data_IF_973040925435
#
_entry.id   IF_973040925435
#
_cell.length_a   1.000
_cell.length_b   1.000
_cell.length_c   1.000
_cell.angle_alpha   90.00
_cell.angle_beta   90.00
_cell.angle_gamma   90.00
#
_symmetry.space_group_name_H-M   'P 1'
#
loop_
_entity.id
_entity.type
_entity.pdbx_description
1 polymer ?
#
# COMPACT_ATOMS: atom_id res chain seq x y z
N UNK A 1 15.91 28.74 67.82
CA UNK A 1 17.00 28.13 67.01
C UNK A 1 15.87 27.36 66.44
N UNK A 2 15.22 27.80 65.33
CA UNK A 2 14.16 27.40 64.49
C UNK A 2 14.89 26.59 63.29
N UNK A 3 15.23 25.43 63.09
CA UNK A 3 15.45 25.03 61.73
C UNK A 3 14.16 24.52 60.67
N UNK A 4 14.66 25.59 59.74
CA UNK A 4 13.36 25.76 58.32
C UNK A 4 13.75 24.60 57.62
N UNK A 5 13.08 23.57 57.59
CA UNK A 5 13.00 22.64 56.55
C UNK A 5 12.26 23.15 54.94
N UNK A 6 13.24 22.79 53.94
CA UNK A 6 13.21 23.42 52.80
C UNK A 6 12.55 22.45 51.57
N UNK A 7 11.38 21.82 51.36
CA UNK A 7 10.56 21.20 50.65
C UNK A 7 11.37 21.07 49.30
N UNK A 8 12.06 20.68 48.54
CA UNK A 8 12.14 20.39 47.28
C UNK A 8 11.13 20.09 46.41
N UNK A 9 10.02 20.77 45.81
CA UNK A 9 9.17 19.58 44.83
C UNK A 9 10.40 19.90 43.66
N UNK A 10 10.50 18.59 43.60
CA UNK A 10 10.73 17.44 42.19
C UNK A 10 9.62 17.78 41.10
N UNK A 11 9.41 19.08 40.30
CA UNK A 11 8.26 18.52 38.82
C UNK A 11 9.08 17.62 38.07
N UNK A 12 8.68 16.36 38.02
CA UNK A 12 9.13 15.40 36.83
C UNK A 12 8.25 15.78 35.20
N UNK A 13 8.74 16.44 34.82
CA UNK A 13 8.20 16.25 33.27
C UNK A 13 8.16 15.42 32.61
N UNK A 14 7.03 14.70 32.47
CA UNK A 14 6.43 13.41 31.43
C UNK A 14 6.38 14.48 30.22
N UNK A 15 7.58 14.34 29.88
CA UNK A 15 7.35 14.61 27.85
C UNK A 15 6.42 12.98 27.42
N UNK A 16 5.54 13.45 27.22
CA UNK A 16 4.81 12.76 26.30
C UNK A 16 4.92 12.91 24.68
N UNK A 17 5.68 11.88 24.28
CA UNK A 17 5.96 11.59 23.20
C UNK A 17 4.68 11.03 22.77
N UNK A 18 4.19 11.68 22.12
CA UNK A 18 2.95 11.73 21.17
C UNK A 18 3.69 10.66 19.96
N UNK A 19 4.01 9.44 20.55
CA UNK A 19 3.88 8.16 18.80
C UNK A 19 2.31 8.80 18.46
N UNK A 20 2.48 8.64 17.16
CA UNK A 20 1.31 8.78 16.03
C UNK A 20 0.97 6.71 16.32
N UNK A 21 0.27 6.67 16.88
CA UNK A 21 -0.23 5.20 17.36
C UNK A 21 -0.81 4.77 15.91
N UNK A 22 0.74 3.84 15.11
CA UNK A 22 0.29 2.88 14.18
C UNK A 22 -0.90 2.15 14.06
N UNK A 23 -1.57 1.89 13.05
CA UNK A 23 -2.95 1.03 13.39
C UNK A 23 -2.33 0.01 13.13
N UNK A 24 -3.14 -0.82 14.20
CA UNK A 24 -2.86 -2.39 14.29
C UNK A 24 -3.16 -3.38 13.03
N UNK A 25 -2.06 -3.99 12.62
CA UNK A 25 -2.10 -4.64 11.65
C UNK A 25 -3.36 -5.80 11.63
N UNK A 26 -3.57 -5.65 10.17
CA UNK A 26 -4.95 -7.22 10.04
C UNK A 26 -4.17 -8.15 10.03
N UNK A 27 -4.79 -9.69 9.85
CA UNK A 27 -3.88 -11.15 9.80
C UNK A 27 -4.96 -11.89 8.97
N UNK A 28 -4.07 -12.61 7.87
CA UNK A 28 -4.96 -13.31 7.12
C UNK A 28 -4.45 -14.61 6.92
N UNK A 29 -5.08 -16.16 7.29
CA UNK A 29 -4.16 -17.18 7.89
C UNK A 29 -3.66 -17.41 6.18
N UNK A 30 -3.14 -18.10 5.72
CA UNK A 30 -2.18 -18.87 4.93
C UNK A 30 -1.59 -20.03 5.02
N UNK A 31 -0.75 -20.80 3.43
CA UNK A 31 -0.71 -22.28 3.97
C UNK A 31 0.65 -22.47 4.52
N UNK A 32 1.07 -20.97 4.56
CA UNK A 32 2.64 -21.16 5.18
C UNK A 32 3.07 -20.20 6.64
N UNK A 33 1.21 -19.91 7.09
CA UNK A 33 1.79 -19.31 8.39
C UNK A 33 1.00 -17.83 8.24
N UNK A 34 0.92 -16.98 9.17
CA UNK A 34 -0.03 -15.28 8.76
C UNK A 34 0.56 -14.74 7.89
N UNK A 35 -0.51 -13.85 7.14
CA UNK A 35 -0.22 -12.85 6.44
C UNK A 35 -0.59 -11.82 7.15
N UNK A 36 0.72 -10.60 7.47
CA UNK A 36 0.18 -9.47 8.83
C UNK A 36 -0.22 -8.46 7.15
N UNK A 37 -0.94 -7.12 7.27
CA UNK A 37 -1.42 -6.57 6.66
C UNK A 37 -1.32 -5.03 7.15
N UNK A 38 -0.48 -4.67 7.23
CA UNK A 38 0.23 -3.48 8.32
C UNK A 38 -0.41 -1.72 7.28
N UNK A 39 -1.39 -0.81 6.86
CA UNK A 39 -1.70 0.10 6.55
C UNK A 39 -0.03 1.27 6.95
N UNK A 40 0.05 1.87 6.35
CA UNK A 40 1.22 2.86 6.56
C UNK A 40 0.72 4.50 6.33
N UNK A 41 0.85 4.74 4.96
CA UNK A 41 0.10 6.16 4.84
C UNK A 41 -0.11 6.09 3.52
N UNK A 42 -1.18 6.63 3.07
CA UNK A 42 -1.49 6.92 1.70
C UNK A 42 -2.00 5.76 0.41
N UNK A 43 -0.49 5.45 -0.26
CA UNK A 43 -0.41 4.05 -1.27
C UNK A 43 0.47 3.12 -0.01
N UNK A 44 1.06 3.73 0.31
CA UNK A 44 2.10 2.77 1.49
C UNK A 44 1.70 1.77 2.34
N UNK A 45 2.11 0.53 2.05
CA UNK A 45 1.63 -0.55 3.49
C UNK A 45 2.76 -1.74 3.63
N UNK A 46 2.67 -2.40 4.17
CA UNK A 46 3.81 -3.15 4.30
C UNK A 46 2.87 -4.82 4.62
N UNK A 47 3.45 -5.77 3.77
CA UNK A 47 3.17 -6.91 3.95
C UNK A 47 4.24 -8.12 4.51
N UNK A 48 3.98 -8.72 5.97
CA UNK A 48 4.90 -9.78 6.41
C UNK A 48 4.14 -10.89 6.48
N UNK A 49 4.78 -11.82 5.44
CA UNK A 49 4.65 -13.09 5.52
C UNK A 49 5.57 -14.20 5.54
N UNK A 50 5.48 -15.52 6.09
CA UNK A 50 7.10 -16.22 5.60
C UNK A 50 8.41 -15.55 6.22
N UNK A 51 8.53 -14.76 7.32
CA UNK A 51 9.61 -14.12 7.54
C UNK A 51 10.35 -13.21 6.52
N UNK A 52 9.72 -12.93 5.91
CA UNK A 52 9.53 -11.64 4.51
C UNK A 52 8.66 -10.47 5.26
N UNK A 53 9.71 -9.39 4.84
CA UNK A 53 8.75 -8.18 4.67
C UNK A 53 9.08 -7.25 3.14
N UNK A 54 7.68 -7.24 2.67
CA UNK A 54 7.30 -6.58 1.99
C UNK A 54 6.68 -4.99 2.11
N UNK A 55 7.79 -4.16 1.38
CA UNK A 55 6.87 -2.26 1.49
C UNK A 55 6.02 -2.38 -0.53
N UNK A 56 5.38 -1.59 0.26
CA UNK A 56 4.58 -1.44 -1.14
C UNK A 56 4.47 0.25 -1.41
N UNK A 57 5.12 1.00 -2.23
CA UNK A 57 5.03 2.28 -2.67
C UNK A 57 5.67 3.43 -1.44
N UNK A 58 6.70 2.74 -0.48
CA UNK A 58 7.43 3.46 0.52
C UNK A 58 7.28 4.73 0.40
N UNK A 59 6.89 5.67 0.92
CA UNK A 59 6.47 7.27 1.33
C UNK A 59 6.46 7.68 2.65
N UNK A 60 6.78 8.78 3.10
CA UNK A 60 6.96 9.45 4.35
C UNK A 60 8.02 9.17 5.47
N UNK A 61 9.25 9.01 4.41
CA UNK A 61 10.66 9.02 5.73
C UNK A 61 10.22 7.58 6.52
N UNK A 62 11.59 7.38 7.36
CA UNK A 62 11.89 5.85 7.77
C UNK A 62 10.53 6.56 9.48
N UNK A 63 10.23 7.13 9.55
CA UNK A 63 9.58 7.40 11.00
C UNK A 63 8.01 7.00 10.83
N UNK A 64 8.03 6.71 9.81
CA UNK A 64 6.40 5.97 9.22
C UNK A 64 6.81 4.72 9.28
N UNK A 65 7.75 4.01 9.40
CA UNK A 65 8.35 2.48 9.30
C UNK A 65 8.62 2.38 10.96
N UNK A 66 8.77 2.93 11.89
CA UNK A 66 8.96 2.82 13.38
C UNK A 66 8.32 1.54 13.32
N UNK A 67 9.12 0.62 14.27
CA UNK A 67 8.63 -0.77 14.40
C UNK A 67 8.05 -1.72 13.69
N UNK A 68 8.78 -1.55 12.28
CA UNK A 68 7.87 -2.34 11.56
C UNK A 68 9.70 -2.90 10.90
N UNK A 69 9.82 -4.42 10.42
CA UNK A 69 11.41 -4.79 10.25
C UNK A 69 11.28 -4.31 8.82
N UNK A 70 12.92 -4.35 8.75
CA UNK A 70 13.37 -3.94 7.42
C UNK A 70 13.09 -4.40 5.93
N UNK A 71 12.50 -3.74 4.69
CA UNK A 71 12.19 -4.74 3.73
C UNK A 71 13.47 -5.63 3.04
N UNK A 72 12.62 -6.84 2.84
CA UNK A 72 13.26 -7.82 1.98
C UNK A 72 12.93 -7.56 0.08
N UNK A 73 11.75 -6.81 0.38
CA UNK A 73 10.92 -6.51 -1.17
C UNK A 73 10.56 -5.32 -0.92
N UNK A 74 11.17 -4.42 -2.12
CA UNK A 74 10.09 -3.50 -2.75
C UNK A 74 9.41 -3.54 -3.80
N UNK A 75 7.87 -3.03 -3.62
CA UNK A 75 7.04 -3.00 -4.74
C UNK A 75 6.77 -1.74 -5.11
N UNK A 76 7.04 -0.75 -6.22
CA UNK A 76 6.88 0.35 -6.54
C UNK A 76 5.84 0.41 -7.71
N UNK A 77 4.94 0.89 -7.64
CA UNK A 77 3.85 1.52 -8.17
C UNK A 77 3.67 2.07 -9.49
N UNK A 78 4.20 3.62 -9.34
CA UNK A 78 4.55 4.26 -10.05
C UNK A 78 5.36 5.52 -9.98
N UNK A 79 5.30 6.48 -10.83
CA UNK A 79 6.69 7.36 -10.77
C UNK A 79 6.25 8.76 -9.53
N UNK A 80 4.65 8.82 -9.34
CA UNK A 80 4.31 9.67 -8.90
C UNK A 80 5.20 9.60 -7.13
N UNK A 81 4.85 11.36 -6.56
CA UNK A 81 6.30 11.15 -5.21
C UNK A 81 5.54 10.45 -3.76
N UNK A 82 4.08 10.02 -3.91
CA UNK A 82 3.44 9.38 -2.84
C UNK A 82 3.54 7.88 -3.54
N UNK A 83 4.29 7.51 -4.32
CA UNK A 83 4.05 6.09 -4.52
C UNK A 83 5.70 5.87 -4.63
N UNK A 84 6.57 6.80 -4.87
CA UNK A 84 8.16 6.79 -5.40
C UNK A 84 9.18 8.01 -4.99
N UNK A 85 9.36 7.51 -3.75
CA UNK A 85 9.69 8.75 -2.73
C UNK A 85 11.46 8.18 -2.40
N UNK A 86 12.20 8.86 -3.19
CA UNK A 86 13.50 8.50 -3.05
C UNK A 86 14.49 8.80 -1.56
N UNK A 87 13.82 9.54 -0.98
CA UNK A 87 14.08 10.47 0.38
C UNK A 87 13.63 8.88 1.40
N UNK A 88 12.93 8.55 1.31
CA UNK A 88 12.35 7.21 2.29
C UNK A 88 12.97 6.24 1.67
N UNK A 89 13.50 6.17 0.71
CA UNK A 89 14.37 4.95 0.35
C UNK A 89 15.62 5.21 0.85
N UNK A 90 16.04 6.19 0.81
CA UNK A 90 17.34 6.53 1.39
C UNK A 90 17.67 6.43 2.55
N UNK A 91 16.54 6.72 3.94
CA UNK A 91 16.50 6.33 4.75
C UNK A 91 15.82 5.34 5.55
N UNK A 92 15.49 4.24 5.26
CA UNK A 92 15.06 3.08 5.05
C UNK A 92 16.59 2.16 4.86
N UNK A 93 16.43 1.29 5.55
CA UNK A 93 17.83 -0.03 5.44
C UNK A 93 17.71 -0.33 4.13
N UNK A 94 18.20 -0.23 3.14
CA UNK A 94 17.91 -1.23 1.90
C UNK A 94 19.07 -1.98 1.22
N UNK A 95 19.76 -2.18 2.13
CA UNK A 95 20.87 -2.65 1.22
C UNK A 95 20.36 -4.39 1.75
N UNK A 96 20.83 -4.90 0.05
CA UNK A 96 20.31 -6.10 -0.23
C UNK A 96 18.73 -6.47 -0.46
N UNK A 97 17.74 -5.23 -0.56
CA UNK A 97 16.40 -5.38 -0.68
C UNK A 97 16.34 -5.30 -2.35
N UNK A 98 15.40 -6.13 -2.71
CA UNK A 98 14.89 -6.41 -4.31
C UNK A 98 13.95 -5.50 -4.62
N UNK A 99 14.28 -4.50 -5.46
CA UNK A 99 13.11 -3.47 -5.60
C UNK A 99 12.23 -4.32 -7.18
N UNK A 100 10.97 -4.43 -6.91
CA UNK A 100 10.17 -4.74 -8.59
C UNK A 100 9.40 -3.41 -9.19
N UNK A 101 9.63 -2.73 -9.94
CA UNK A 101 8.96 -1.37 -10.66
C UNK A 101 8.77 -1.84 -11.44
N UNK A 102 7.83 -0.82 -12.67
CA UNK A 102 8.42 -0.69 -14.04
C UNK A 102 8.96 -0.09 -14.71
N UNK A 103 9.46 0.59 -15.96
CA UNK A 103 10.66 0.64 -16.02
C UNK A 103 10.61 2.43 -16.21
N UNK A 104 9.46 3.17 -16.30
CA UNK A 104 9.52 4.33 -16.07
C UNK A 104 9.63 4.75 -14.54
N UNK A 105 9.74 3.99 -13.35
CA UNK A 105 10.19 4.25 -12.57
C UNK A 105 11.44 3.57 -12.23
N UNK A 106 11.64 2.69 -12.68
CA UNK A 106 13.21 2.20 -13.27
C UNK A 106 14.46 3.38 -13.39
N UNK A 107 13.70 4.17 -14.42
CA UNK A 107 14.61 5.50 -15.39
C UNK A 107 14.67 5.86 -14.38
N UNK A 108 13.68 6.49 -13.29
CA UNK A 108 13.64 7.51 -12.50
C UNK A 108 14.90 7.44 -11.07
N UNK A 109 14.51 5.82 -10.64
CA UNK A 109 15.50 5.73 -9.26
C UNK A 109 16.98 6.07 -9.36
N UNK A 110 17.57 6.51 -8.36
CA UNK A 110 18.41 7.08 -8.38
C UNK A 110 19.96 5.39 -8.64
N UNK A 111 20.67 6.33 -9.29
CA UNK A 111 21.95 4.91 -9.90
C UNK A 111 21.62 4.14 -9.12
N UNK A 112 22.59 4.64 -7.25
CA UNK A 112 22.82 3.26 -6.07
C UNK A 112 21.81 2.07 -6.29
N UNK A 113 20.02 2.76 -6.80
CA UNK A 113 18.93 1.40 -6.54
C UNK A 113 19.20 0.11 -7.94
N UNK A 114 20.00 0.94 -9.11
CA UNK A 114 20.42 0.33 -10.09
C UNK A 114 20.68 -1.00 -10.24
N UNK A 115 20.92 -2.00 -9.26
CA UNK A 115 21.95 -3.03 -9.25
C UNK A 115 20.49 -3.71 -8.40
N UNK A 116 19.43 -3.34 -7.71
CA UNK A 116 18.30 -3.94 -6.57
C UNK A 116 17.21 -4.02 -7.57
N UNK A 117 16.96 -3.08 -8.83
CA UNK A 117 15.45 -3.49 -9.61
C UNK A 117 15.38 -4.72 -10.31
N UNK A 118 14.89 -4.93 -10.34
CA UNK A 118 13.97 -5.83 -11.50
C UNK A 118 12.59 -5.29 -12.38
N UNK A 119 12.74 -4.81 -13.30
CA UNK A 119 11.92 -3.91 -13.93
C UNK A 119 11.07 -5.23 -14.60
N UNK A 120 9.77 -4.74 -14.45
CA UNK A 120 8.53 -5.52 -14.53
C UNK A 120 7.77 -4.82 -15.33
N UNK A 121 7.30 -5.56 -16.70
CA UNK A 121 6.82 -4.87 -17.67
C UNK A 121 4.89 -5.29 -17.01
N UNK A 122 3.93 -4.85 -17.50
CA UNK A 122 2.81 -5.23 -17.51
C UNK A 122 2.73 -6.40 -18.03
N UNK A 123 1.39 -7.28 -17.70
CA UNK A 123 1.39 -8.64 -17.96
C UNK A 123 2.57 -10.07 -18.01
N UNK A 124 3.79 -9.03 -17.38
CA UNK A 124 4.67 -10.55 -17.13
C UNK A 124 4.91 -10.95 -15.64
N UNK A 125 5.87 -11.77 -15.72
CA UNK A 125 5.70 -12.61 -13.79
C UNK A 125 7.41 -12.77 -13.72
N UNK A 126 7.75 -12.53 -12.51
CA UNK A 126 9.20 -12.86 -12.12
C UNK A 126 8.66 -13.82 -10.78
N UNK A 127 9.96 -13.99 -10.32
CA UNK A 127 9.69 -14.82 -8.78
C UNK A 127 10.92 -14.71 -7.80
N UNK A 128 10.59 -13.42 -6.85
CA UNK A 128 11.82 -12.80 -5.86
C UNK A 128 11.50 -13.18 -4.46
N UNK A 129 12.50 -13.66 -4.23
CA UNK A 129 13.01 -13.94 -2.75
C UNK A 129 11.79 -15.71 -2.42
N UNK A 130 10.85 -16.22 -4.01
CA UNK A 130 10.31 -17.33 -3.90
C UNK A 130 8.99 -17.32 -3.53
N UNK A 131 8.52 -15.59 -3.75
CA UNK A 131 7.39 -15.51 -4.20
C UNK A 131 7.11 -14.76 -5.56
N UNK A 132 6.25 -15.22 -6.07
CA UNK A 132 5.30 -15.36 -7.62
C UNK A 132 4.58 -14.30 -7.71
N UNK A 133 5.19 -13.24 -8.56
CA UNK A 133 4.49 -11.67 -8.45
C UNK A 133 4.19 -11.65 -10.17
N UNK A 134 2.96 -10.78 -10.13
CA UNK A 134 2.42 -10.75 -11.36
C UNK A 134 2.10 -9.29 -11.94
N UNK A 135 2.94 -8.33 -12.97
CA UNK A 135 2.53 -6.77 -13.14
C UNK A 135 1.25 -6.93 -13.96
N UNK A 136 0.19 -6.21 -13.21
CA UNK A 136 -1.18 -5.89 -13.85
C UNK A 136 -1.03 -4.56 -14.25
N UNK A 137 -1.83 -4.20 -15.58
CA UNK A 137 -1.71 -2.46 -16.09
C UNK A 137 -2.43 -2.02 -15.32
N UNK A 138 -1.98 -0.66 -14.76
CA UNK A 138 -2.91 0.79 -14.16
C UNK A 138 -2.51 1.58 -15.09
N UNK A 139 -3.82 2.30 -15.20
CA UNK A 139 -4.40 3.26 -15.76
C UNK A 139 -5.77 4.11 -15.64
N UNK A 140 -5.62 5.55 -16.30
CA UNK A 140 -7.15 5.87 -16.06
C UNK A 140 -7.45 5.86 -17.93
N UNK A 141 -8.97 5.85 -17.52
CA UNK A 141 -10.45 5.74 -18.64
C UNK A 141 -10.46 7.62 -19.26
N UNK A 142 -10.84 7.64 -20.14
CA UNK A 142 -10.51 6.90 -21.63
C UNK A 142 -9.19 6.93 -21.47
N UNK A 143 -8.48 5.24 -22.55
CA UNK A 143 -6.63 5.56 -22.40
C UNK A 143 -6.09 6.65 -23.14
N UNK A 144 -5.30 7.63 -22.79
CA UNK A 144 -4.75 8.20 -22.90
C UNK A 144 -3.53 9.03 -22.92
N UNK A 145 -2.68 9.32 -24.02
CA UNK A 145 -1.17 9.48 -23.43
C UNK A 145 -0.74 10.31 -22.72
N UNK A 146 -1.81 11.60 -23.02
CA UNK A 146 -1.64 12.62 -21.75
C UNK A 146 -2.52 12.30 -20.15
N UNK A 147 -3.06 11.20 -20.37
CA UNK A 147 -3.80 11.27 -18.61
C UNK A 147 -2.52 10.66 -17.24
N UNK A 148 -3.57 11.23 -16.33
CA UNK A 148 -2.42 11.48 -15.31
C UNK A 148 -1.74 10.05 -14.95
N UNK A 149 -1.98 8.93 -15.55
CA UNK A 149 -1.97 7.62 -15.56
C UNK A 149 -2.06 7.00 -16.88
N UNK A 150 -1.17 7.17 -17.63
CA UNK A 150 -1.35 6.47 -19.11
C UNK A 150 -0.59 4.60 -19.05
N UNK A 151 -1.79 4.34 -19.91
CA UNK A 151 -1.85 2.87 -19.93
C UNK A 151 -0.02 2.30 -20.44
N UNK A 152 0.64 1.80 -19.82
CA UNK A 152 2.06 1.02 -19.81
C UNK A 152 2.76 1.40 -18.73
N UNK A 153 2.55 2.83 -18.23
CA UNK A 153 3.58 3.45 -17.34
C UNK A 153 3.40 2.97 -16.11
N UNK A 154 2.79 2.42 -15.48
CA UNK A 154 2.86 1.67 -14.31
C UNK A 154 2.29 0.43 -14.23
N UNK A 155 2.55 -0.17 -12.93
CA UNK A 155 1.71 -1.34 -12.82
C UNK A 155 0.63 -1.44 -11.16
N UNK A 156 0.04 -2.36 -11.21
CA UNK A 156 -0.61 -3.09 -10.37
C UNK A 156 0.36 -4.25 -9.84
N UNK A 157 -0.20 -5.06 -9.08
CA UNK A 157 0.57 -6.29 -8.75
C UNK A 157 -0.17 -7.33 -7.92
N UNK A 158 -0.11 -8.74 -8.42
CA UNK A 158 -0.50 -9.64 -7.75
C UNK A 158 0.33 -10.34 -7.12
N UNK A 159 0.66 -10.61 -5.78
CA UNK A 159 1.69 -11.55 -5.30
C UNK A 159 0.76 -13.18 -4.84
N UNK A 160 1.37 -14.10 -5.27
CA UNK A 160 0.76 -15.44 -4.21
C UNK A 160 2.29 -15.61 -2.93
N UNK A 161 1.45 -15.66 -1.70
CA UNK A 161 1.58 -15.55 -0.79
C UNK A 161 0.93 -16.75 -0.16
N UNK A 162 1.09 -18.00 -0.27
CA UNK A 162 0.56 -19.06 0.80
C UNK A 162 0.07 -20.00 0.26
N UNK A 163 -0.42 -19.48 -1.45
CA UNK A 163 -1.96 -19.73 -1.66
C UNK A 163 -2.89 -18.64 -1.91
N UNK A 164 -2.66 -17.35 -1.18
CA UNK A 164 -3.12 -16.50 -1.72
C UNK A 164 -2.50 -15.26 -2.40
N UNK A 165 -3.89 -15.17 -3.45
CA UNK A 165 -3.46 -14.16 -4.47
C UNK A 165 -3.66 -12.37 -3.47
N UNK A 166 -3.08 -11.68 -2.87
CA UNK A 166 -2.79 -10.65 -2.96
C UNK A 166 -2.88 -9.78 -4.18
N UNK A 167 -3.60 -8.49 -4.73
CA UNK A 167 -4.19 -7.64 -5.78
C UNK A 167 -3.42 -6.30 -4.89
N UNK A 168 -2.52 -5.64 -5.01
CA UNK A 168 -2.60 -4.36 -4.87
C UNK A 168 -2.26 -3.46 -6.57
N UNK A 169 -3.64 -2.71 -6.46
CA UNK A 169 -4.35 -1.62 -7.86
C UNK A 169 -3.17 -1.07 -8.47
N UNK A 170 -2.58 -0.14 -7.04
CA UNK A 170 -1.71 0.75 -7.55
C UNK A 170 -2.88 1.98 -8.31
N UNK A 171 -2.40 3.12 -8.93
CA UNK A 171 -3.45 4.43 -9.33
C UNK A 171 -4.05 3.82 -10.46
N UNK A 172 -4.67 3.60 -10.48
CA UNK A 172 -6.01 2.76 -11.66
C UNK A 172 -7.18 3.46 -11.66
N UNK A 173 -7.88 3.37 -12.67
CA UNK A 173 -9.51 3.19 -12.83
C UNK A 173 -9.49 2.29 -12.65
N UNK A 174 -11.41 1.87 -12.79
CA UNK A 174 -11.90 0.15 -12.96
C UNK A 174 -11.58 -0.56 -14.29
N UNK A 175 -10.74 -0.42 -14.97
CA UNK A 175 -10.15 -1.06 -16.24
C UNK A 175 -10.21 -2.63 -16.19
N UNK A 176 -10.71 -3.08 -17.33
CA UNK A 176 -11.07 -4.09 -17.56
C UNK A 176 -10.45 -5.23 -17.74
N UNK A 177 -8.65 -4.79 -17.40
CA UNK A 177 -8.02 -6.06 -16.60
C UNK A 177 -8.38 -6.22 -15.42
N UNK A 178 -8.81 -5.13 -14.73
CA UNK A 178 -8.70 -5.34 -12.98
C UNK A 178 -10.59 -6.22 -12.91
N UNK A 179 -10.97 -5.67 -13.75
CA UNK A 179 -12.36 -6.54 -13.78
C UNK A 179 -12.31 -7.60 -14.10
N UNK A 180 -11.73 -8.19 -14.88
CA UNK A 180 -11.37 -9.53 -15.46
C UNK A 180 -10.56 -10.54 -14.49
N UNK A 181 -10.04 -9.89 -13.27
CA UNK A 181 -9.46 -10.64 -12.20
C UNK A 181 -9.95 -12.15 -11.89
N UNK A 182 -9.17 -13.12 -11.45
CA UNK A 182 -9.86 -14.30 -10.86
C UNK A 182 -9.11 -14.70 -9.54
N UNK A 183 -9.84 -15.20 -8.87
CA UNK A 183 -9.40 -15.74 -7.61
C UNK A 183 -8.56 -14.97 -7.17
N UNK A 184 -8.89 -13.84 -6.95
CA UNK A 184 -8.35 -12.38 -5.82
C UNK A 184 -8.43 -13.06 -4.49
N UNK A 185 -7.49 -13.33 -3.72
CA UNK A 185 -8.21 -13.45 -1.47
C UNK A 185 -8.11 -12.27 -1.42
N UNK A 186 -7.40 -10.96 -1.85
CA UNK A 186 -6.67 -10.04 -1.00
C UNK A 186 -6.69 -9.17 -2.02
N UNK A 187 -7.69 -7.77 -1.74
CA UNK A 187 -7.17 -6.63 -3.05
C UNK A 187 -7.41 -5.40 -2.12
N UNK A 188 -6.29 -4.55 -2.37
CA UNK A 188 -6.31 -2.99 -2.13
C UNK A 188 -6.67 -2.24 -3.01
N UNK A 189 -7.70 -1.49 -3.18
CA UNK A 189 -8.66 -0.77 -4.60
C UNK A 189 -8.57 0.79 -3.91
N UNK A 190 -7.90 1.76 -5.38
CA UNK A 190 -7.79 3.26 -4.57
C UNK A 190 -8.84 3.98 -5.00
N UNK A 191 -9.44 5.33 -4.70
CA UNK A 191 -10.68 5.95 -4.53
C UNK A 191 -10.23 7.59 -4.71
N UNK A 192 -9.13 7.67 -5.13
CA UNK A 192 -8.82 9.38 -4.90
C UNK A 192 -8.71 10.29 -6.26
N UNK A 193 -10.59 10.77 -6.13
CA UNK A 193 -10.72 11.60 -7.45
C UNK A 193 -10.10 13.41 -6.99
N UNK A 194 -9.35 13.59 -8.23
CA UNK A 194 -9.38 13.08 -9.77
C UNK A 194 -8.93 12.44 -10.45
N UNK A 195 -7.42 11.55 -9.70
CA UNK A 195 -6.55 11.22 -10.04
C UNK A 195 -6.98 9.54 -10.15
N UNK A 196 -7.82 8.40 -9.43
CA UNK A 196 -7.90 7.36 -9.79
C UNK A 196 -9.32 7.37 -9.96
N UNK A 197 -10.29 5.70 -8.78
CA UNK A 197 -11.97 5.86 -8.53
C UNK A 197 -12.59 7.11 -8.11
N UNK A 198 -13.69 7.11 -8.35
CA UNK A 198 -14.79 7.90 -7.17
C UNK A 198 -15.25 6.40 -6.04
N UNK A 199 -16.64 6.88 -5.58
CA UNK A 199 -16.66 5.41 -4.80
C UNK A 199 -17.71 4.42 -5.48
N UNK A 200 -18.32 4.84 -6.37
CA UNK A 200 -19.41 4.12 -7.18
C UNK A 200 -18.51 3.10 -8.24
N UNK A 201 -17.44 3.89 -8.66
CA UNK A 201 -16.66 3.23 -9.54
C UNK A 201 -15.66 1.97 -8.93
N UNK A 202 -14.94 2.16 -7.85
CA UNK A 202 -14.87 1.23 -7.26
C UNK A 202 -15.01 0.29 -6.30
N UNK A 203 -16.63 0.35 -5.95
CA UNK A 203 -17.53 -0.74 -5.66
C UNK A 203 -17.86 -1.04 -7.40
N UNK A 204 -18.08 -0.59 -8.45
CA UNK A 204 -18.46 -1.45 -9.44
C UNK A 204 -17.49 -2.23 -9.78
N UNK A 205 -16.09 -2.04 -10.01
CA UNK A 205 -14.52 -2.55 -10.26
C UNK A 205 -14.88 -3.95 -8.83
N UNK A 206 -14.93 -3.95 -8.03
CA UNK A 206 -14.85 -5.00 -7.30
C UNK A 206 -16.05 -5.81 -7.63
N UNK A 207 -17.06 -5.53 -7.51
CA UNK A 207 -18.60 -6.30 -7.89
C UNK A 207 -17.86 -7.07 -9.06
N UNK A 208 -17.63 -7.10 -9.87
CA UNK A 208 -16.99 -7.45 -11.04
C UNK A 208 -16.02 -8.68 -10.47
N UNK A 209 -14.44 -8.46 -10.24
CA UNK A 209 -13.66 -9.46 -10.43
C UNK A 209 -14.04 -9.71 -8.72
N UNK A 210 -14.49 -9.44 -7.76
CA UNK A 210 -15.20 -10.36 -6.88
C UNK A 210 -13.72 -11.14 -5.47
N UNK A 211 -13.31 -9.73 -5.03
CA UNK A 211 -11.81 -10.45 -4.32
C UNK A 211 -12.70 -11.09 -3.15
N UNK A 212 -12.28 -11.92 -2.53
CA UNK A 212 -12.68 -12.54 -1.37
C UNK A 212 -12.72 -11.43 0.36
N UNK A 213 -11.71 -10.70 -0.02
CA UNK A 213 -10.84 -9.56 1.21
C UNK A 213 -11.16 -8.10 0.26
N UNK A 214 -10.95 -6.98 0.56
CA UNK A 214 -10.98 -5.68 -0.01
C UNK A 214 -10.88 -4.89 0.76
N UNK A 215 -9.37 -4.25 0.98
CA UNK A 215 -9.53 -2.89 1.69
C UNK A 215 -9.32 -1.69 0.52
N UNK A 216 -10.25 -0.67 0.60
CA UNK A 216 -10.23 0.86 0.48
C UNK A 216 -8.55 1.33 0.83
N UNK A 217 -7.90 1.74 0.03
CA UNK A 217 -6.66 2.49 0.78
C UNK A 217 -6.48 3.71 -0.45
N UNK A 218 -5.17 4.63 -0.69
CA UNK A 218 -5.39 5.56 -0.93
C UNK A 218 -6.59 6.60 -1.32
N UNK A 219 -7.31 6.68 -0.31
CA UNK A 219 -8.60 7.28 -0.51
C UNK A 219 -8.68 9.03 -0.22
N UNK A 220 -7.12 9.40 -0.15
CA UNK A 220 -7.43 10.85 -0.18
C UNK A 220 -6.95 11.57 -1.55
N UNK A 221 -8.17 12.02 -2.20
CA UNK A 221 -7.91 12.93 -3.16
C UNK A 221 -8.12 14.04 -3.04
N UNK A 222 -8.47 15.32 -3.98
CA UNK A 222 -8.44 16.77 -3.90
C UNK A 222 -8.90 17.53 -3.42
N UNK A 223 -10.14 17.00 -2.89
CA UNK A 223 -11.20 17.45 -2.12
C UNK A 223 -11.67 16.48 -0.58
N UNK A 224 -10.50 16.26 0.26
CA UNK A 224 -10.72 15.27 1.13
C UNK A 224 -10.17 13.66 0.71
N UNK A 225 -11.28 13.22 2.03
CA UNK A 225 -11.07 11.52 2.13
C UNK A 225 -12.33 11.31 1.14
N UNK A 226 -12.33 10.10 0.75
CA UNK A 226 -13.58 9.68 0.06
C UNK A 226 -13.97 8.89 1.08
N UNK A 227 -15.78 8.38 0.80
CA UNK A 227 -16.78 7.66 1.66
C UNK A 227 -16.34 6.61 2.03
N UNK A 228 -15.08 5.83 2.62
CA UNK A 228 -14.97 4.77 2.64
C UNK A 228 -16.36 3.79 3.28
N UNK A 229 -16.82 4.52 4.01
CA UNK A 229 -18.16 3.76 4.61
C UNK A 229 -19.67 3.57 3.35
N UNK A 230 -19.33 4.36 2.87
CA UNK A 230 -20.34 3.84 1.52
C UNK A 230 -19.65 3.41 0.08
N UNK A 231 -18.99 3.32 0.56
CA UNK A 231 -17.93 2.52 -0.46
C UNK A 231 -18.58 0.63 0.12
N UNK A 232 -17.66 0.67 1.32
CA UNK A 232 -18.79 -0.60 1.84
C UNK A 232 -20.06 -0.73 2.04
N UNK A 233 -20.63 -0.05 2.17
CA UNK A 233 -22.07 -0.36 1.84
C UNK A 233 -22.45 -0.96 1.14
N UNK A 234 -22.07 0.53 -0.48
CA UNK A 234 -22.51 -0.27 -1.84
C UNK A 234 -22.09 -1.89 -2.08
N UNK A 235 -20.71 -2.44 -1.57
CA UNK A 235 -20.08 -3.14 -1.84
C UNK A 235 -21.01 -4.54 -0.89
N UNK A 236 -21.53 -4.56 0.13
CA UNK A 236 -22.08 -5.27 0.76
C UNK A 236 -23.52 -5.20 0.45
N UNK A 237 -24.24 -4.34 0.31
CA UNK A 237 -25.72 -4.37 -0.02
C UNK A 237 -26.15 -5.27 -1.82
N UNK A 238 -24.79 -5.83 -2.41
CA UNK A 238 -24.80 -6.37 -3.72
C UNK A 238 -24.09 -7.72 -3.49
N UNK A 239 -23.04 -7.74 -2.82
CA UNK A 239 -22.51 -9.14 -2.63
C UNK A 239 -22.39 -9.41 -0.79
N UNK A 240 -22.59 -10.10 -0.41
CA UNK A 240 -22.23 -10.81 1.28
C UNK A 240 -21.20 -11.45 0.96
N UNK A 241 -20.35 -11.98 -0.02
CA UNK A 241 -19.64 -13.16 0.41
C UNK A 241 -17.90 -12.02 -0.07
N UNK A 242 -18.09 -10.60 0.14
CA UNK A 242 -17.11 -9.98 0.12
C UNK A 242 -16.90 -9.39 1.04
N UNK A 243 -15.85 -9.92 2.25
CA UNK A 243 -15.24 -8.94 3.00
C UNK A 243 -14.49 -7.32 3.00
N UNK A 244 -15.33 -6.52 3.33
CA UNK A 244 -14.77 -5.19 2.90
C UNK A 244 -13.97 -4.60 4.73
N UNK A 245 -12.93 -4.74 4.75
CA UNK A 245 -12.63 -4.68 5.59
C UNK A 245 -11.94 -2.62 6.18
N UNK A 246 -12.15 -2.36 6.46
CA UNK A 246 -11.96 -0.59 6.71
C UNK A 246 -10.67 -0.81 7.76
N UNK A 247 -9.13 -0.50 7.49
CA UNK A 247 -8.65 0.42 8.07
C UNK A 247 -7.63 1.89 7.57
N UNK A 248 -6.90 2.69 9.05
CA UNK A 248 -6.93 3.39 8.48
C UNK A 248 -5.55 3.82 8.50
N UNK A 249 -5.39 4.73 6.54
CA UNK A 249 -4.11 4.93 6.11
C UNK A 249 -4.02 6.80 6.35
N UNK A 250 -4.89 7.05 7.01
CA UNK A 250 -4.82 8.57 7.35
C UNK A 250 -4.85 8.82 9.20
N UNK A 251 -3.91 8.46 10.12
CA UNK A 251 -4.44 8.34 11.18
C UNK A 251 -4.56 10.43 11.89
N UNK A 252 -5.17 10.45 12.18
CA UNK A 252 -5.04 12.07 12.35
C UNK A 252 -4.18 12.07 13.39
N UNK A 253 -3.20 13.47 13.37
CA UNK A 253 -2.03 14.21 13.94
C UNK A 253 -1.97 14.61 15.12
#
# INVERSE_FOLDING_TARGET
MKLKLMLAALFSLALLQSNAQQTEPDQIETKKGPLLIQPVQHASLVLTWNGKTIYVDPTGGATAYTGIADPDLILITDIHGDHMDPKTLDALQTDGTVLVAPQAVADQLPDKYKNQVVVLANGKNTTQLGIPISAIPMYNLPEATDAMHPKGRGNGYILDLGGKRVYIAGDTEGIPEMRSLKNIDVAFVPMNLPYTMDVDQAAGAVLDFKPKIVYPYHYRGQNGLSDVEAFKKLVNDKSKSIDVRLKTWYPEK
#
